data_IF_150505889346
#
_entry.id   IF_150505889346
#
_cell.length_a   1.000
_cell.length_b   1.000
_cell.length_c   1.000
_cell.angle_alpha   90.00
_cell.angle_beta   90.00
_cell.angle_gamma   90.00
#
_symmetry.space_group_name_H-M   'P 1'
#
loop_
_entity.id
_entity.type
_entity.pdbx_description
1 polymer ?
#
# COMPACT_ATOMS: atom_id res chain seq x y z
N UNK A 1 -33.37 30.09 -2.36
CA UNK A 1 -32.70 30.26 -3.18
C UNK A 1 -31.44 29.49 -3.77
N UNK A 2 -31.87 27.89 -4.16
CA UNK A 2 -30.95 27.36 -4.61
C UNK A 2 -30.25 27.36 -5.65
N UNK A 3 -28.96 27.33 -5.51
CA UNK A 3 -28.03 26.53 -6.47
C UNK A 3 -26.49 26.84 -6.46
N UNK A 4 -25.27 25.90 -6.76
CA UNK A 4 -25.44 24.70 -6.96
C UNK A 4 -23.99 24.40 -6.76
N UNK A 5 -23.42 23.37 -5.91
CA UNK A 5 -22.76 22.87 -5.70
C UNK A 5 -21.07 22.65 -5.83
N UNK A 6 -20.56 22.68 -4.82
CA UNK A 6 -18.85 21.79 -4.77
C UNK A 6 -18.50 21.90 -5.88
N UNK A 7 -16.72 22.39 -6.17
CA UNK A 7 -15.81 21.60 -6.62
C UNK A 7 -14.25 21.97 -5.34
N UNK A 8 -14.66 21.17 -4.35
CA UNK A 8 -13.21 20.45 -3.57
C UNK A 8 -12.49 19.54 -4.28
N UNK A 9 -11.60 19.56 -5.06
CA UNK A 9 -10.56 18.37 -5.81
C UNK A 9 -9.59 18.48 -6.06
N UNK A 10 -8.83 19.82 -5.61
CA UNK A 10 -7.11 20.08 -5.66
C UNK A 10 -6.61 19.37 -4.65
N UNK A 11 -6.89 18.81 -3.73
CA UNK A 11 -5.76 18.95 -2.01
C UNK A 11 -5.38 17.51 -2.76
N UNK A 12 -5.84 16.39 -3.57
CA UNK A 12 -5.31 15.39 -3.83
C UNK A 12 -3.64 15.19 -4.39
N UNK A 13 -3.96 16.16 -5.70
CA UNK A 13 -2.97 16.74 -6.60
C UNK A 13 -2.06 17.41 -5.88
N UNK A 14 -2.16 18.30 -5.31
CA UNK A 14 -0.91 19.11 -4.31
C UNK A 14 -0.73 18.29 -3.69
N UNK A 15 -1.10 17.67 -3.10
CA UNK A 15 -0.28 16.49 -1.67
C UNK A 15 0.44 15.35 -2.63
N UNK A 16 0.04 14.68 -3.71
CA UNK A 16 0.94 14.18 -4.54
C UNK A 16 2.19 14.65 -5.01
N UNK A 17 1.93 16.38 -5.65
CA UNK A 17 3.17 17.19 -5.97
C UNK A 17 4.22 17.39 -4.96
N UNK A 18 3.54 17.58 -3.62
CA UNK A 18 3.92 18.17 -2.27
C UNK A 18 5.36 16.97 -2.23
N UNK A 19 4.50 15.39 -1.84
CA UNK A 19 5.77 14.36 -1.65
C UNK A 19 6.26 13.52 -3.26
N UNK A 20 6.16 14.04 -4.00
CA UNK A 20 7.11 13.66 -5.06
C UNK A 20 8.11 15.01 -5.22
N UNK A 21 7.79 16.06 -4.68
CA UNK A 21 9.09 17.26 -4.45
C UNK A 21 9.64 16.65 -3.34
N UNK A 22 9.23 16.60 -2.20
CA UNK A 22 10.23 16.21 -0.85
C UNK A 22 10.49 15.18 -0.97
N UNK A 23 9.92 14.18 -1.89
CA UNK A 23 10.92 12.87 -2.46
C UNK A 23 11.91 12.90 -3.38
N UNK A 24 11.72 13.65 -4.41
CA UNK A 24 12.73 14.92 -5.10
C UNK A 24 14.16 15.24 -4.50
N UNK A 25 14.09 16.02 -3.34
CA UNK A 25 14.45 16.98 -2.82
C UNK A 25 15.57 15.73 -1.70
N UNK A 26 14.85 14.71 -1.49
CA UNK A 26 15.72 13.51 -1.21
C UNK A 26 17.00 12.46 -1.79
N UNK A 27 16.16 12.21 -2.84
CA UNK A 27 17.23 12.14 -4.34
C UNK A 27 17.98 12.51 -4.36
N UNK A 28 18.11 14.13 -4.73
CA UNK A 28 19.24 14.67 -4.80
C UNK A 28 20.45 14.76 -4.31
N UNK A 29 20.26 14.28 -2.78
CA UNK A 29 21.38 14.69 -1.96
C UNK A 29 22.31 12.81 -2.06
N UNK A 30 21.52 11.84 -2.99
CA UNK A 30 22.42 10.63 -2.98
C UNK A 30 22.66 10.44 -4.64
N UNK A 31 23.91 10.77 -4.97
CA UNK A 31 24.38 10.81 -6.41
C UNK A 31 24.25 9.67 -6.99
N UNK A 32 24.54 8.32 -6.60
CA UNK A 32 24.42 7.34 -6.88
C UNK A 32 23.63 6.18 -7.76
N UNK A 33 21.96 7.00 -7.77
CA UNK A 33 20.97 6.17 -8.20
C UNK A 33 20.30 6.18 -9.20
N UNK A 34 21.03 4.37 -9.53
CA UNK A 34 21.04 3.92 -11.51
C UNK A 34 19.04 4.03 -11.47
N UNK A 35 18.72 4.47 -12.34
CA UNK A 35 17.33 5.14 -12.72
C UNK A 35 17.07 3.41 -13.06
N UNK A 36 15.60 3.45 -12.29
CA UNK A 36 15.00 1.96 -12.47
C UNK A 36 14.36 1.86 -14.04
N UNK A 37 15.02 1.65 -15.13
CA UNK A 37 14.03 0.34 -16.08
C UNK A 37 13.75 -0.77 -15.92
N UNK A 38 12.49 -0.54 -16.21
CA UNK A 38 11.35 -1.90 -16.77
C UNK A 38 11.86 -1.98 -17.75
N UNK A 39 12.32 -3.81 -17.86
CA UNK A 39 12.96 -4.04 -18.70
C UNK A 39 11.46 -4.21 -20.11
N UNK A 40 11.53 -3.86 -21.53
CA UNK A 40 11.04 -3.26 -22.39
C UNK A 40 9.96 -5.02 -22.53
N UNK A 41 11.24 -6.09 -22.59
CA UNK A 41 10.38 -7.38 -22.55
C UNK A 41 9.23 -8.28 -21.35
N UNK A 42 9.51 -7.55 -20.45
CA UNK A 42 8.09 -8.03 -19.93
C UNK A 42 7.04 -7.09 -20.29
N UNK A 43 7.30 -5.97 -20.34
CA UNK A 43 5.75 -5.13 -20.54
C UNK A 43 5.36 -5.70 -22.17
N UNK A 44 6.33 -6.24 -22.93
CA UNK A 44 5.52 -7.14 -24.39
C UNK A 44 5.17 -8.34 -23.77
N UNK A 45 5.60 -9.31 -22.69
CA UNK A 45 5.27 -10.47 -22.50
C UNK A 45 3.82 -10.43 -21.76
N UNK A 46 3.52 -9.02 -21.10
CA UNK A 46 2.23 -8.72 -20.58
C UNK A 46 1.67 -8.54 -21.74
N UNK A 47 1.52 -7.75 -22.79
CA UNK A 47 0.73 -7.36 -23.91
C UNK A 47 0.12 -8.84 -24.91
N UNK A 48 1.46 -9.63 -24.62
CA UNK A 48 1.30 -11.24 -25.35
C UNK A 48 0.30 -12.12 -24.95
N UNK A 49 -0.04 -12.05 -23.62
CA UNK A 49 -0.99 -13.74 -22.62
C UNK A 49 -2.08 -12.77 -22.18
N UNK A 50 -2.35 -12.34 -24.07
CA UNK A 50 -4.49 -11.93 -23.62
C UNK A 50 -5.03 -13.18 -23.94
N UNK A 51 -5.95 -13.49 -23.03
CA UNK A 51 -7.04 -14.28 -22.89
C UNK A 51 -8.10 -13.70 -22.26
N UNK A 52 -8.44 -12.70 -22.93
CA UNK A 52 -10.07 -12.11 -23.03
C UNK A 52 -10.83 -11.73 -21.93
N UNK A 53 -10.18 -10.58 -20.84
CA UNK A 53 -11.07 -10.22 -19.51
C UNK A 53 -9.92 -8.32 -19.78
N UNK A 54 -9.46 -8.05 -20.19
CA UNK A 54 -8.94 -6.77 -20.08
C UNK A 54 -8.93 -5.90 -21.10
N UNK A 55 -9.84 -5.44 -22.03
CA UNK A 55 -10.14 -5.08 -23.35
C UNK A 55 -9.97 -3.75 -23.38
N UNK A 56 -10.02 -2.82 -22.23
CA UNK A 56 -9.69 -1.69 -22.23
C UNK A 56 -8.54 -0.66 -21.53
N UNK A 57 -7.44 -1.49 -21.91
CA UNK A 57 -5.88 -1.09 -21.16
C UNK A 57 -5.23 -0.31 -21.98
N UNK A 58 -5.09 1.08 -21.61
CA UNK A 58 -4.67 2.07 -22.09
C UNK A 58 -3.28 1.57 -22.08
N UNK A 59 -2.46 0.87 -22.95
CA UNK A 59 -1.30 0.44 -23.26
C UNK A 59 -0.29 1.22 -23.53
N UNK A 60 -1.00 2.63 -24.47
CA UNK A 60 0.29 3.53 -24.59
C UNK A 60 0.38 4.60 -23.24
N UNK A 61 -0.63 5.05 -22.95
CA UNK A 61 -0.37 5.49 -21.21
C UNK A 61 -0.24 5.21 -20.20
N UNK A 62 -0.19 4.00 -20.18
CA UNK A 62 0.41 2.64 -19.30
C UNK A 62 1.86 2.78 -19.33
N UNK A 63 2.17 2.01 -21.02
CA UNK A 63 3.49 1.70 -21.01
C UNK A 63 4.28 3.14 -21.15
N UNK A 64 3.96 4.00 -21.16
CA UNK A 64 4.62 5.37 -21.02
C UNK A 64 5.18 5.76 -19.72
N UNK A 65 4.06 5.66 -19.01
CA UNK A 65 4.18 5.79 -17.14
C UNK A 65 4.96 4.46 -16.63
N UNK A 66 5.47 3.50 -17.04
CA UNK A 66 5.99 2.70 -16.83
C UNK A 66 7.39 2.41 -17.05
N UNK A 67 7.36 3.07 -18.26
CA UNK A 67 9.12 3.25 -18.96
C UNK A 67 9.52 4.55 -18.49
N UNK A 68 9.16 5.64 -18.26
CA UNK A 68 9.59 7.10 -17.89
C UNK A 68 8.30 7.45 -16.79
N UNK A 69 8.44 7.00 -15.52
CA UNK A 69 7.68 7.44 -14.62
C UNK A 69 8.21 9.11 -14.18
N UNK A 70 9.23 9.34 -14.01
CA UNK A 70 9.57 10.60 -13.42
C UNK A 70 8.83 11.75 -14.59
N UNK A 71 9.22 11.86 -15.74
CA UNK A 71 9.02 12.50 -16.96
C UNK A 71 7.35 12.74 -16.94
N UNK A 72 6.73 11.35 -16.89
CA UNK A 72 5.53 11.10 -17.16
C UNK A 72 4.27 12.33 -16.30
N UNK A 73 5.02 11.79 -14.96
CA UNK A 73 4.53 12.22 -13.75
C UNK A 73 4.74 14.10 -13.45
N UNK A 74 6.05 14.30 -13.62
CA UNK A 74 6.30 15.81 -14.12
C UNK A 74 5.26 16.65 -15.08
N UNK A 75 5.45 16.04 -16.11
CA UNK A 75 4.75 16.45 -17.44
C UNK A 75 3.07 16.78 -17.09
N UNK A 76 2.73 15.40 -16.58
CA UNK A 76 1.18 15.50 -16.61
C UNK A 76 0.67 14.88 -15.40
N UNK A 77 0.88 15.74 -14.28
CA UNK A 77 0.52 15.01 -12.83
C UNK A 77 -1.10 14.68 -12.29
N UNK A 78 -1.72 15.68 -13.16
CA UNK A 78 -3.19 15.75 -12.94
C UNK A 78 -3.85 14.37 -14.06
N UNK A 79 -3.30 14.23 -15.07
CA UNK A 79 -3.56 12.68 -15.49
C UNK A 79 -2.85 11.51 -15.18
N UNK A 80 -1.83 11.50 -14.13
CA UNK A 80 -1.63 10.47 -13.89
C UNK A 80 -2.80 10.53 -12.73
N UNK A 81 -3.29 11.09 -11.63
CA UNK A 81 -3.53 10.82 -10.73
C UNK A 81 -5.31 10.50 -10.81
N UNK A 82 -5.29 11.03 -12.04
CA UNK A 82 -6.90 10.85 -12.46
C UNK A 82 -6.95 9.37 -12.87
N UNK A 83 -5.82 8.40 -13.61
CA UNK A 83 -5.92 7.02 -14.32
C UNK A 83 -5.56 6.26 -13.00
N UNK A 84 -4.97 6.68 -11.94
CA UNK A 84 -4.92 6.10 -10.13
C UNK A 84 -5.96 5.90 -10.01
N UNK A 85 -6.55 7.20 -9.77
CA UNK A 85 -7.47 7.29 -9.20
C UNK A 85 -9.35 6.32 -9.60
N UNK A 86 -9.19 5.96 -11.18
CA UNK A 86 -9.85 5.16 -12.20
C UNK A 86 -9.74 4.03 -12.13
N UNK A 87 -8.23 3.27 -11.88
CA UNK A 87 -8.32 2.13 -11.63
C UNK A 87 -6.57 1.88 -12.09
N UNK A 88 -5.87 1.23 -11.24
CA UNK A 88 -4.90 0.83 -12.02
C UNK A 88 -4.74 -0.87 -12.46
N UNK A 89 -5.04 -0.93 -14.20
CA UNK A 89 -4.96 -2.53 -14.36
C UNK A 89 -4.20 -3.31 -13.53
N UNK A 90 -5.11 -4.30 -13.51
CA UNK A 90 -4.63 -5.90 -12.16
C UNK A 90 -2.96 -6.32 -12.55
N UNK A 91 -2.85 -6.74 -14.20
CA UNK A 91 -1.61 -6.69 -14.67
C UNK A 91 -0.43 -5.50 -14.21
N UNK A 92 -0.96 -4.62 -14.36
CA UNK A 92 0.20 -3.95 -14.20
C UNK A 92 0.61 -2.92 -12.78
N UNK A 93 -0.09 -3.28 -11.29
CA UNK A 93 -0.39 -2.89 -10.08
C UNK A 93 1.15 -3.52 -9.74
N UNK A 94 1.88 -4.59 -9.91
CA UNK A 94 2.66 -4.69 -9.52
C UNK A 94 4.30 -4.13 -9.89
N UNK A 95 4.13 -3.35 -10.86
CA UNK A 95 4.65 -2.52 -11.68
C UNK A 95 4.71 -1.15 -11.22
N UNK A 96 3.41 -0.83 -10.89
CA UNK A 96 3.37 0.75 -11.04
C UNK A 96 3.56 0.97 -9.63
N UNK A 97 2.94 0.15 -8.58
CA UNK A 97 2.93 0.69 -7.02
C UNK A 97 4.62 0.41 -6.67
N UNK A 98 5.67 -0.87 -7.11
CA UNK A 98 6.42 0.05 -7.34
C UNK A 98 7.54 0.86 -7.79
N UNK A 99 7.25 0.99 -8.77
CA UNK A 99 7.68 2.56 -9.18
C UNK A 99 7.24 3.74 -8.33
N UNK A 100 5.73 3.71 -8.03
CA UNK A 100 5.41 4.60 -7.23
C UNK A 100 6.31 4.88 -5.76
N UNK A 101 6.27 4.02 -5.45
CA UNK A 101 6.88 3.55 -4.04
C UNK A 101 8.67 3.54 -4.18
N UNK A 102 9.22 4.31 -5.37
CA UNK A 102 10.64 3.36 -5.93
C UNK A 102 11.53 2.34 -5.09
N UNK A 103 10.29 1.16 -5.09
CA UNK A 103 10.70 -0.19 -4.70
C UNK A 103 11.64 -1.00 -5.42
N UNK A 104 11.89 -0.61 -5.77
CA UNK A 104 12.90 -1.19 -7.38
C UNK A 104 14.09 -0.42 -6.58
N UNK A 105 15.03 -1.91 -5.62
CA UNK A 105 16.11 -1.39 -5.23
C UNK A 105 17.14 -2.74 -4.79
N UNK A 106 17.74 -2.70 -5.69
CA UNK A 106 18.66 -4.27 -5.79
C UNK A 106 19.30 -4.30 -4.24
N UNK A 107 20.08 -3.29 -3.87
CA UNK A 107 20.57 -3.58 -2.79
C UNK A 107 19.31 -3.81 -1.11
N UNK A 108 18.19 -3.37 -1.41
CA UNK A 108 17.24 -4.10 -0.29
C UNK A 108 16.80 -5.80 -0.74
N UNK A 109 17.11 -6.24 -2.06
CA UNK A 109 16.87 -7.41 -2.87
C UNK A 109 17.94 -8.05 -2.33
N UNK A 110 19.27 -8.01 -2.08
CA UNK A 110 20.24 -8.26 -1.28
C UNK A 110 20.26 -8.02 0.08
N UNK A 111 20.00 -7.06 0.79
CA UNK A 111 19.50 -7.75 1.98
C UNK A 111 18.77 -8.77 2.48
N UNK A 112 17.16 -8.38 1.45
CA UNK A 112 16.22 -9.65 1.72
C UNK A 112 16.92 -11.14 1.41
N UNK A 113 18.11 -11.33 0.71
CA UNK A 113 18.30 -12.60 0.09
C UNK A 113 19.43 -12.74 1.36
N UNK A 114 19.53 -11.77 2.41
CA UNK A 114 21.17 -12.50 3.73
C UNK A 114 19.67 -12.97 4.51
N UNK A 115 18.78 -12.13 4.68
CA UNK A 115 17.69 -11.86 6.12
C UNK A 115 17.09 -13.66 5.65
N UNK A 116 16.97 -13.99 4.85
CA UNK A 116 16.24 -15.30 4.12
C UNK A 116 17.13 -16.32 5.10
N UNK A 117 18.55 -16.20 5.09
CA UNK A 117 19.39 -17.32 6.04
C UNK A 117 19.66 -16.85 7.26
N UNK A 118 18.54 -15.87 7.82
CA UNK A 118 18.79 -15.80 9.68
C UNK A 118 17.41 -16.16 10.06
N UNK A 119 17.52 -16.67 11.36
CA UNK A 119 16.55 -16.91 12.08
C UNK A 119 15.95 -16.44 12.74
N UNK A 120 14.64 -15.74 12.87
CA UNK A 120 14.00 -15.18 13.63
C UNK A 120 13.28 -15.38 15.03
N UNK A 121 13.20 -14.97 16.09
CA UNK A 121 12.54 -14.68 17.18
C UNK A 121 11.09 -14.97 17.17
N UNK A 122 10.59 -14.42 16.05
CA UNK A 122 9.40 -14.16 15.88
C UNK A 122 8.24 -15.36 14.92
N UNK A 123 9.35 -16.48 14.27
CA UNK A 123 8.40 -17.14 13.54
C UNK A 123 7.62 -18.07 14.02
N UNK A 124 7.42 -18.28 15.43
CA UNK A 124 6.55 -19.36 15.49
C UNK A 124 5.22 -18.44 15.96
N UNK A 125 5.03 -17.26 15.91
CA UNK A 125 3.77 -16.31 16.26
C UNK A 125 3.60 -15.75 14.46
N UNK A 126 3.94 -15.48 13.45
CA UNK A 126 4.38 -15.45 12.44
C UNK A 126 3.83 -17.03 12.10
N UNK A 127 3.65 -17.95 12.21
CA UNK A 127 3.10 -19.45 11.52
C UNK A 127 1.83 -19.76 12.22
N UNK A 128 1.86 -19.34 13.39
CA UNK A 128 0.33 -18.77 13.70
C UNK A 128 -0.67 -17.76 13.06
N UNK A 129 -0.18 -17.22 12.75
CA UNK A 129 -0.62 -16.07 11.99
C UNK A 129 -1.40 -16.09 9.90
N UNK A 130 -0.45 -17.30 10.04
CA UNK A 130 -0.81 -17.35 8.33
C UNK A 130 -1.91 -17.90 8.26
N UNK A 131 -2.65 -19.06 8.44
CA UNK A 131 -3.34 -19.82 8.43
C UNK A 131 -4.64 -18.96 8.31
N UNK A 132 -4.80 -17.81 8.87
CA UNK A 132 -5.93 -16.66 9.07
C UNK A 132 -5.64 -15.99 7.93
N UNK A 133 -4.76 -15.68 7.22
CA UNK A 133 -4.72 -14.54 6.27
C UNK A 133 -4.86 -14.89 5.07
N UNK A 134 -6.27 -14.89 4.58
CA UNK A 134 -6.87 -14.79 3.35
C UNK A 134 -6.90 -16.38 3.18
N UNK A 135 -7.72 -17.45 4.01
CA UNK A 135 -7.97 -18.18 3.90
C UNK A 135 -8.38 -19.19 2.67
N UNK A 136 -9.37 -18.44 2.21
CA UNK A 136 -10.14 -18.52 1.25
C UNK A 136 -9.31 -18.27 -0.37
N UNK A 137 -8.07 -17.54 -0.24
CA UNK A 137 -7.76 -17.27 -1.75
C UNK A 137 -6.92 -18.42 -2.23
N UNK A 138 -7.03 -19.06 -3.51
CA UNK A 138 -6.23 -19.72 -4.13
C UNK A 138 -4.92 -20.03 -3.84
N UNK A 139 -4.14 -18.64 -4.01
CA UNK A 139 -2.82 -18.47 -3.72
C UNK A 139 -1.94 -19.20 -1.95
N UNK A 140 -3.41 -18.55 -1.19
CA UNK A 140 -2.67 -18.90 0.03
C UNK A 140 -3.68 -19.76 0.89
N UNK A 141 -4.21 -20.31 0.63
CA UNK A 141 -4.94 -21.56 1.07
C UNK A 141 -4.71 -23.09 1.48
N UNK A 142 -3.61 -23.09 0.48
CA UNK A 142 -2.60 -24.23 1.07
C UNK A 142 -1.65 -24.10 2.25
N UNK A 143 -1.82 -24.72 3.18
CA UNK A 143 -1.02 -24.78 4.40
C UNK A 143 0.11 -24.99 3.74
N UNK A 144 1.44 -23.87 4.13
CA UNK A 144 2.58 -24.82 3.98
C UNK A 144 3.10 -24.98 2.22
N UNK A 145 1.94 -24.56 1.61
CA UNK A 145 2.09 -23.87 0.31
C UNK A 145 2.94 -22.63 -0.36
N UNK A 146 2.57 -22.47 -1.27
CA UNK A 146 4.08 -21.66 -1.93
C UNK A 146 3.68 -20.10 -1.52
N UNK A 147 2.41 -20.23 -1.29
CA UNK A 147 2.00 -18.41 -0.99
C UNK A 147 2.07 -18.18 -0.17
N UNK A 148 1.98 -19.07 1.50
CA UNK A 148 2.11 -19.22 2.66
C UNK A 148 3.45 -19.28 2.98
N UNK A 149 4.41 -20.02 2.02
CA UNK A 149 5.57 -19.60 2.51
C UNK A 149 6.31 -18.17 1.75
N UNK A 150 6.02 -17.67 1.07
CA UNK A 150 6.19 -16.38 0.01
C UNK A 150 6.24 -15.56 1.61
N UNK A 151 4.52 -15.44 1.98
CA UNK A 151 4.53 -14.28 2.96
C UNK A 151 5.02 -14.43 4.66
N UNK A 152 5.30 -16.21 4.43
CA UNK A 152 6.35 -16.03 5.73
C UNK A 152 7.50 -15.31 5.68
N UNK A 153 8.09 -15.99 4.39
CA UNK A 153 9.24 -15.23 3.87
C UNK A 153 9.58 -13.84 4.26
N UNK A 154 8.55 -12.77 3.53
CA UNK A 154 8.92 -11.26 3.55
C UNK A 154 8.26 -11.05 4.98
N UNK A 155 7.60 -11.40 6.00
CA UNK A 155 6.97 -10.71 6.95
C UNK A 155 8.24 -11.36 8.24
N UNK A 156 8.93 -12.43 8.00
CA UNK A 156 9.84 -13.10 9.22
C UNK A 156 11.46 -11.98 8.12
N UNK A 157 11.52 -12.05 7.29
CA UNK A 157 12.89 -10.95 6.80
C UNK A 157 12.62 -9.38 7.14
N UNK A 158 10.83 -8.63 7.13
CA UNK A 158 10.71 -8.02 7.96
C UNK A 158 10.89 -7.01 9.34
N UNK A 159 10.76 -8.54 9.94
CA UNK A 159 10.92 -8.72 11.52
C UNK A 159 12.72 -8.78 12.07
N UNK A 160 13.27 -8.54 10.94
CA UNK A 160 14.78 -9.16 11.03
C UNK A 160 15.40 -7.82 10.85
N UNK A 161 14.44 -7.47 9.67
CA UNK A 161 15.19 -5.77 9.13
C UNK A 161 15.13 -4.76 10.12
N UNK A 162 13.57 -4.41 10.81
CA UNK A 162 13.57 -3.62 11.53
C UNK A 162 12.97 -4.22 12.86
N UNK A 163 14.05 -4.67 13.72
CA UNK A 163 14.41 -4.88 15.36
C UNK A 163 13.07 -4.59 16.04
N UNK A 164 12.96 -2.86 15.73
CA UNK A 164 12.25 -2.66 16.72
C UNK A 164 10.77 -2.57 16.90
N UNK A 165 9.99 -3.14 15.39
CA UNK A 165 8.95 -3.17 14.95
C UNK A 165 8.54 -5.02 15.28
N UNK A 166 10.07 -5.35 14.83
CA UNK A 166 9.67 -7.15 14.51
C UNK A 166 9.09 -7.47 14.31
N UNK A 167 7.65 -8.05 14.75
CA UNK A 167 6.36 -8.80 13.94
C UNK A 167 5.27 -8.48 14.72
N UNK A 168 4.14 -7.28 14.25
CA UNK A 168 2.95 -7.41 14.43
C UNK A 168 2.00 -7.98 13.84
N UNK A 169 1.06 -8.02 14.99
CA UNK A 169 -0.41 -9.00 13.90
C UNK A 169 -0.94 -7.70 12.80
N UNK A 170 -0.88 -7.89 12.01
CA UNK A 170 -1.60 -6.94 10.78
C UNK A 170 -0.74 -7.12 9.79
N UNK A 171 0.69 -7.02 9.81
CA UNK A 171 1.61 -7.11 8.41
C UNK A 171 1.12 -8.04 7.54
N UNK A 172 0.54 -9.19 7.75
CA UNK A 172 0.43 -10.41 6.59
C UNK A 172 -0.55 -9.92 5.62
N UNK A 173 -1.70 -8.94 6.38
CA UNK A 173 -2.86 -8.42 5.61
C UNK A 173 -2.12 -7.03 4.47
N UNK A 174 -1.15 -6.55 5.09
CA UNK A 174 -0.64 -5.57 3.64
C UNK A 174 0.38 -6.11 2.96
N UNK A 175 1.30 -7.53 3.14
CA UNK A 175 2.00 -8.15 2.50
C UNK A 175 1.72 -8.53 1.60
N UNK A 176 0.11 -9.85 1.94
CA UNK A 176 -0.59 -10.52 1.30
C UNK A 176 -1.11 -10.41 -0.17
N UNK A 177 -2.10 -8.95 -0.15
CA UNK A 177 -2.02 -8.09 -1.38
C UNK A 177 -0.89 -7.66 -2.57
N UNK A 178 0.19 -7.83 -1.95
CA UNK A 178 1.30 -6.91 -2.76
C UNK A 178 1.98 -8.25 -3.30
N UNK A 179 2.10 -9.38 -2.16
CA UNK A 179 2.43 -10.75 -3.09
C UNK A 179 1.72 -10.89 -4.24
N UNK A 180 0.46 -11.04 -4.15
CA UNK A 180 -0.74 -10.87 -5.37
C UNK A 180 0.04 -10.66 -6.65
N UNK A 181 0.60 -9.68 -6.22
CA UNK A 181 0.95 -8.95 -7.43
C UNK A 181 2.80 -8.92 -8.40
N UNK A 182 3.35 -8.98 -7.03
CA UNK A 182 4.95 -9.08 -7.52
C UNK A 182 5.61 -9.97 -7.01
N UNK A 183 6.99 -10.64 -6.95
CA UNK A 183 7.49 -11.22 -6.40
C UNK A 183 8.16 -11.05 -5.01
N UNK A 184 8.75 -12.43 -4.54
CA UNK A 184 8.61 -12.35 -2.72
C UNK A 184 9.48 -10.94 -2.93
N UNK A 185 10.90 -10.79 -3.11
CA UNK A 185 12.00 -10.00 -2.76
C UNK A 185 11.50 -8.63 -3.15
N UNK A 186 10.12 -8.79 -4.17
CA UNK A 186 9.85 -7.21 -4.64
C UNK A 186 8.70 -6.95 -3.22
N UNK A 187 8.21 -7.65 -3.55
CA UNK A 187 7.31 -7.79 -2.03
C UNK A 187 7.89 -7.37 -0.77
N UNK A 188 9.00 -7.79 -0.34
CA UNK A 188 9.95 -6.94 0.95
C UNK A 188 10.83 -5.52 0.76
N UNK A 189 10.68 -5.16 -0.90
CA UNK A 189 11.07 -3.90 -0.64
C UNK A 189 10.05 -2.80 -0.78
N UNK A 190 9.05 -3.42 -1.49
CA UNK A 190 7.52 -2.38 -1.14
C UNK A 190 7.27 -2.42 -0.28
N UNK A 191 7.07 -3.44 1.12
CA UNK A 191 6.85 -3.18 1.80
C UNK A 191 7.85 -2.08 3.31
N UNK A 192 9.24 -2.70 2.90
CA UNK A 192 10.53 -1.45 3.48
C UNK A 192 9.81 0.03 3.15
N UNK A 193 9.83 0.21 1.94
CA UNK A 193 9.51 1.49 1.51
C UNK A 193 7.75 2.29 2.37
N UNK A 194 6.77 1.17 2.10
CA UNK A 194 5.64 1.69 3.06
C UNK A 194 6.03 1.90 4.58
N UNK A 195 6.83 1.06 5.14
CA UNK A 195 7.29 1.64 6.21
C UNK A 195 7.87 2.70 6.89
N UNK A 196 9.48 3.49 5.78
CA UNK A 196 9.98 4.49 5.75
C UNK A 196 9.25 5.47 5.24
N UNK A 197 8.95 4.98 4.27
CA UNK A 197 8.52 6.37 3.24
C UNK A 197 7.00 7.08 3.13
N UNK A 198 6.36 5.95 3.51
CA UNK A 198 4.70 6.16 3.80
C UNK A 198 3.95 5.89 5.30
N UNK A 199 5.65 6.53 6.01
CA UNK A 199 5.40 6.41 7.45
C UNK A 199 4.69 5.52 8.02
N UNK A 200 4.52 4.13 7.68
CA UNK A 200 3.61 3.21 8.15
C UNK A 200 4.08 2.25 9.37
N UNK A 201 5.17 2.76 9.45
CA UNK A 201 6.24 1.98 10.43
C UNK A 201 5.63 2.02 11.96
N UNK A 202 5.25 3.61 12.55
CA UNK A 202 4.90 4.08 13.46
C UNK A 202 3.35 3.33 14.10
N UNK A 203 2.77 2.09 12.97
CA UNK A 203 1.25 1.68 13.19
C UNK A 203 1.57 0.59 14.07
N UNK A 204 3.19 -0.02 14.03
CA UNK A 204 3.34 -1.47 14.38
C UNK A 204 4.32 -1.62 15.22
N UNK A 205 5.09 0.17 15.68
CA UNK A 205 5.99 -0.38 16.80
C UNK A 205 5.30 -0.42 18.36
N UNK A 206 5.98 -0.84 19.63
CA UNK A 206 5.31 -1.24 20.61
C UNK A 206 4.06 -0.26 21.13
N UNK A 207 4.70 1.24 20.74
CA UNK A 207 3.70 2.12 21.39
C UNK A 207 2.74 2.74 20.02
N UNK A 208 2.82 1.93 19.21
CA UNK A 208 1.48 2.44 17.96
C UNK A 208 1.63 3.68 18.07
N UNK A 209 2.29 5.10 18.29
CA UNK A 209 2.01 6.15 18.39
C UNK A 209 1.63 6.75 17.09
N UNK A 210 1.63 6.38 15.83
CA UNK A 210 1.11 7.00 14.97
C UNK A 210 -0.29 6.16 14.38
N UNK A 211 -0.40 5.08 15.09
CA UNK A 211 -2.01 4.22 14.54
C UNK A 211 -3.05 5.35 15.65
N UNK A 212 -2.48 5.98 16.93
CA UNK A 212 -2.97 6.22 17.71
C UNK A 212 -3.11 8.07 17.03
N UNK A 213 -2.29 8.45 16.35
CA UNK A 213 -2.18 9.92 16.32
C UNK A 213 -3.68 9.75 14.73
N UNK A 214 -3.40 9.04 13.64
CA UNK A 214 -4.02 8.41 13.10
C UNK A 214 -5.72 8.48 13.06
N UNK A 215 -6.01 7.62 14.34
CA UNK A 215 -7.17 7.02 15.09
C UNK A 215 -7.83 8.51 15.72
N UNK A 216 -7.07 9.49 16.13
CA UNK A 216 -7.25 10.53 16.84
C UNK A 216 -7.95 11.85 15.62
N UNK A 217 -6.85 11.83 14.77
CA UNK A 217 -7.41 12.34 13.56
C UNK A 217 -8.64 12.31 12.82
N UNK A 218 -9.01 10.68 12.82
CA UNK A 218 -10.28 10.08 12.16
C UNK A 218 -11.50 10.34 13.31
N UNK A 219 -11.49 10.02 14.68
CA UNK A 219 -12.62 11.06 15.52
C UNK A 219 -12.72 12.47 14.76
N UNK A 220 -11.76 13.01 14.84
CA UNK A 220 -12.27 14.57 14.33
C UNK A 220 -12.63 14.67 12.94
N UNK A 221 -12.15 13.87 12.34
CA UNK A 221 -12.92 14.27 10.83
C UNK A 221 -14.73 13.40 10.99
N UNK A 222 -14.93 12.39 11.90
CA UNK A 222 -16.32 12.13 11.81
C UNK A 222 -17.14 13.05 12.53
N UNK A 223 -16.32 13.23 13.43
CA UNK A 223 -17.02 14.61 14.17
C UNK A 223 -17.70 15.74 12.84
N UNK A 224 -16.72 16.35 12.03
CA UNK A 224 -16.88 17.19 11.38
C UNK A 224 -17.85 16.87 9.92
N UNK A 225 -17.66 15.24 9.41
CA UNK A 225 -18.37 15.18 8.12
C UNK A 225 -20.15 14.52 8.93
N UNK A 226 -19.94 13.32 10.19
CA UNK A 226 -21.03 13.11 10.18
C UNK A 226 -21.10 13.28 11.66
N UNK A 227 -21.83 14.76 12.08
CA UNK A 227 -21.38 14.73 13.80
C UNK A 227 -22.36 14.12 14.42
N UNK A 228 -24.04 13.71 14.30
CA UNK A 228 -25.12 12.41 15.10
C UNK A 228 -24.20 11.32 15.27
N UNK A 229 -23.27 10.63 13.91
CA UNK A 229 -23.03 9.65 14.16
C UNK A 229 -22.09 9.78 15.22
N UNK A 230 -20.75 10.73 15.29
CA UNK A 230 -19.86 10.76 16.45
C UNK A 230 -20.34 11.15 17.62
N UNK A 231 -21.68 11.98 18.18
CA UNK A 231 -22.03 12.14 19.24
C UNK A 231 -22.81 10.88 19.80
N UNK A 232 -23.43 10.08 18.48
CA UNK A 232 -24.15 8.40 19.16
C UNK A 232 -22.80 7.52 19.68
N UNK A 233 -21.86 7.67 18.97
CA UNK A 233 -20.77 6.80 19.50
C UNK A 233 -20.31 7.09 20.93
N UNK A 234 -19.80 8.51 20.50
CA UNK A 234 -19.73 9.33 22.39
C UNK A 234 -20.49 8.75 23.53
N UNK A 235 -21.92 9.05 23.01
CA UNK A 235 -22.60 8.79 24.62
C UNK A 235 -22.55 7.32 24.48
N UNK A 236 -22.51 6.71 23.53
CA UNK A 236 -22.70 4.89 23.94
C UNK A 236 -21.11 4.34 24.48
N UNK A 237 -20.22 5.40 24.68
CA UNK A 237 -18.82 5.13 25.26
C UNK A 237 -17.81 4.69 23.97
N UNK A 238 -18.18 4.88 22.75
CA UNK A 238 -17.31 3.69 21.97
C UNK A 238 -16.45 4.57 21.19
N UNK A 239 -14.95 4.08 22.01
CA UNK A 239 -13.79 4.68 21.45
C UNK A 239 -13.66 4.01 20.10
N UNK A 240 -12.77 4.79 18.98
CA UNK A 240 -12.35 4.84 17.85
C UNK A 240 -11.28 3.74 18.02
N UNK A 241 -11.09 3.41 18.71
CA UNK A 241 -9.72 2.44 18.76
C UNK A 241 -10.22 0.79 18.43
N UNK A 242 -11.20 0.64 19.29
CA UNK A 242 -12.51 -0.24 19.53
C UNK A 242 -12.85 -0.77 18.29
N UNK A 243 -12.64 -0.17 17.18
CA UNK A 243 -13.43 -0.23 15.89
C UNK A 243 -12.87 -0.16 14.35
N UNK A 244 -11.70 0.86 14.45
CA UNK A 244 -10.74 1.25 12.99
C UNK A 244 -9.49 0.81 13.61
N UNK A 245 -8.75 0.65 14.76
CA UNK A 245 -7.39 -0.10 14.51
C UNK A 245 -7.42 -0.85 13.51
N UNK A 246 -8.09 -2.03 13.18
CA UNK A 246 -7.80 -2.85 12.31
C UNK A 246 -7.56 -2.54 10.95
N UNK A 247 -8.57 -1.97 10.58
CA UNK A 247 -9.05 -0.95 9.35
C UNK A 247 -7.16 0.10 8.99
N UNK A 248 -6.58 0.42 9.79
CA UNK A 248 -5.68 1.37 9.59
C UNK A 248 -4.46 -0.01 9.16
N UNK A 249 -4.17 -0.80 10.22
CA UNK A 249 -3.49 -1.72 10.25
C UNK A 249 -3.46 -2.85 8.90
N UNK A 250 -4.47 -2.68 8.50
CA UNK A 250 -4.50 -3.97 7.68
C UNK A 250 -4.99 -3.45 6.16
N UNK A 251 -5.13 -1.61 5.78
CA UNK A 251 -5.54 -1.36 5.15
C UNK A 251 -7.04 -1.84 4.25
N UNK A 252 -8.09 -2.23 5.76
CA UNK A 252 -9.08 -2.65 5.39
C UNK A 252 -8.95 -4.34 4.73
N UNK A 253 -7.66 -4.82 4.46
CA UNK A 253 -7.84 -6.47 3.76
C UNK A 253 -7.76 -7.76 4.62
N UNK A 254 -8.70 -7.20 6.28
CA UNK A 254 -8.51 -8.21 6.91
C UNK A 254 -10.30 -8.27 7.12
N UNK A 255 -10.96 -7.51 6.30
CA UNK A 255 -12.76 -7.56 6.19
C UNK A 255 -13.31 -7.50 5.05
N UNK A 256 -12.73 -6.43 3.86
CA UNK A 256 -12.80 -6.07 2.46
C UNK A 256 -12.56 -7.29 1.31
N UNK A 257 -12.96 -7.44 0.68
CA UNK A 257 -12.61 -7.98 -0.59
C UNK A 257 -11.51 -7.57 -1.31
N UNK A 258 -10.45 -8.25 -1.75
CA UNK A 258 -8.73 -8.19 -2.10
C UNK A 258 -9.41 -6.92 -3.30
N UNK A 259 -10.43 -7.24 -4.27
CA UNK A 259 -10.75 -6.04 -5.36
C UNK A 259 -10.93 -4.80 -4.53
N UNK A 260 -11.42 -4.02 -3.37
CA UNK A 260 -11.55 -3.02 -3.19
C UNK A 260 -9.83 -2.80 -2.12
N UNK A 261 -9.55 -4.30 -1.92
CA UNK A 261 -7.91 -3.69 -0.76
C UNK A 261 -7.18 -2.96 -1.74
N UNK A 262 -7.35 -3.80 -3.53
CA UNK A 262 -6.20 -3.39 -4.02
C UNK A 262 -6.56 -1.46 -4.74
N UNK A 263 -7.89 -1.60 -4.78
CA UNK A 263 -8.22 0.50 -5.23
C UNK A 263 -7.65 1.37 -3.82
N UNK A 264 -7.75 0.76 -3.02
CA UNK A 264 -7.25 1.35 -1.68
C UNK A 264 -5.74 1.51 -1.72
N UNK A 265 -5.15 0.52 -2.03
CA UNK A 265 -3.97 0.40 -2.39
C UNK A 265 -3.09 0.90 -2.99
N UNK A 266 -3.84 1.46 -4.59
CA UNK A 266 -3.53 2.08 -5.63
C UNK A 266 -3.36 3.51 -5.31
N UNK A 267 -4.31 4.12 -4.74
CA UNK A 267 -4.99 5.33 -3.77
C UNK A 267 -3.70 5.72 -2.27
N UNK A 268 -3.16 4.77 -1.47
CA UNK A 268 -2.17 4.69 -0.83
C UNK A 268 -0.80 4.64 -1.19
N UNK A 269 -0.40 4.10 -2.19
CA UNK A 269 0.81 4.18 -3.21
C UNK A 269 0.75 5.74 -3.63
N UNK A 270 -0.10 5.60 -4.06
CA UNK A 270 -0.01 7.67 -4.89
C UNK A 270 -0.04 8.50 -3.53
N UNK A 271 -1.49 8.60 -3.00
CA UNK A 271 -1.71 9.93 -2.32
C UNK A 271 -0.79 9.55 -0.43
N UNK A 272 -0.86 8.23 -0.47
CA UNK A 272 -0.25 8.11 1.28
C UNK A 272 -1.02 7.54 2.05
N UNK A 273 -0.54 7.02 3.08
CA UNK A 273 -1.44 6.27 3.95
C UNK A 273 -2.29 7.18 4.64
N UNK A 274 -2.15 8.46 4.82
CA UNK A 274 -3.42 9.23 5.31
C UNK A 274 -4.65 9.07 4.50
N UNK A 275 -4.39 9.13 3.23
CA UNK A 275 -5.90 8.49 2.35
C UNK A 275 -6.82 7.43 3.21
N UNK A 276 -6.02 6.63 3.88
CA UNK A 276 -7.43 6.08 4.64
C UNK A 276 -8.33 6.12 5.35
N UNK A 277 -8.36 8.01 5.93
CA UNK A 277 -9.20 8.41 6.48
C UNK A 277 -10.23 8.76 5.81
N UNK A 278 -10.10 9.12 4.29
CA UNK A 278 -11.36 9.28 3.71
C UNK A 278 -12.33 8.08 3.18
N UNK A 279 -11.42 6.86 3.15
CA UNK A 279 -12.08 5.66 3.18
C UNK A 279 -12.79 5.27 4.66
N UNK A 280 -11.96 5.26 5.73
CA UNK A 280 -12.97 5.23 6.74
C UNK A 280 -14.40 6.21 6.95
N UNK A 281 -13.88 8.13 6.75
CA UNK A 281 -15.17 8.20 6.89
C UNK A 281 -16.52 7.98 5.88
N UNK A 282 -16.08 7.31 4.89
CA UNK A 282 -16.54 7.22 3.75
C UNK A 282 -17.42 5.69 4.11
N UNK A 283 -17.16 5.40 5.08
CA UNK A 283 -17.38 3.76 5.62
C UNK A 283 -18.32 3.73 6.80
N UNK A 284 -18.30 5.07 7.30
CA UNK A 284 -19.22 5.41 8.47
C UNK A 284 -20.26 6.24 7.96
N UNK A 285 -20.38 6.79 6.48
CA UNK A 285 -21.87 7.46 5.86
C UNK A 285 -23.28 6.43 6.08
#
# INVERSE_FOLDING_TARGET
MWSVFTSDTDTGADLLLARLEAQNRALEQDPKNKRPRIDPRQLQMLRESDDGSDEDIDWDFWGQLVNDYETVVKRHPKVVARRIQAGIPSRLRGMVWRLIAHANDPELEMVYAELLKRESQHEKVIRLDLPRTFPNHEYFREKDGPGQSALFNVVRAYSLFDTEVGYCQGIPFIVGPILLHMSEDEAFCTLVRLMQYYNLRGHYTPSMEDLHVRLHQFEKLLAVHHPDLSRHLNAQGIQTTMYASQWYMTFFAYKFPLSMVYRIMDIIFAEGVESLHRFAVALMR
#
